data_IF_375490143181
#
_entry.id   IF_375490143181
#
_cell.length_a   1.000
_cell.length_b   1.000
_cell.length_c   1.000
_cell.angle_alpha   90.00
_cell.angle_beta   90.00
_cell.angle_gamma   90.00
#
_symmetry.space_group_name_H-M   'P 1'
#
loop_
_entity.id
_entity.type
_entity.pdbx_description
1 polymer ?
#
# COMPACT_ATOMS: atom_id res chain seq x y z
N UNK A 1 -17.01 0.22 -25.53
CA UNK A 1 -17.24 -0.72 -25.13
C UNK A 1 -15.88 -1.21 -24.92
N UNK A 2 -14.80 -1.08 -26.09
CA UNK A 2 -12.89 -1.25 -25.79
C UNK A 2 -12.76 -0.72 -24.84
N UNK A 3 -12.65 0.70 -24.33
CA UNK A 3 -12.14 0.99 -22.65
C UNK A 3 -12.84 0.28 -21.57
N UNK A 4 -13.71 -0.54 -21.63
CA UNK A 4 -14.19 -0.87 -19.81
C UNK A 4 -13.57 -2.35 -19.85
N UNK A 5 -12.52 -3.16 -20.98
CA UNK A 5 -12.25 -4.59 -20.92
C UNK A 5 -10.26 -3.69 -20.77
N UNK A 6 -9.78 -2.90 -21.38
CA UNK A 6 -8.79 -2.00 -21.17
C UNK A 6 -8.23 -2.01 -19.93
N UNK A 7 -8.78 -1.24 -19.36
CA UNK A 7 -8.66 -0.36 -17.98
C UNK A 7 -8.41 -1.46 -16.87
N UNK A 8 -9.27 -2.63 -16.73
CA UNK A 8 -8.73 -3.65 -15.74
C UNK A 8 -7.45 -4.57 -16.18
N UNK A 9 -6.92 -4.53 -17.68
CA UNK A 9 -6.08 -5.23 -18.02
C UNK A 9 -4.80 -4.65 -18.17
N UNK A 10 -4.74 -3.31 -18.06
CA UNK A 10 -3.16 -1.79 -17.66
C UNK A 10 -3.32 -1.85 -16.39
N UNK A 11 -4.02 -2.34 -15.24
CA UNK A 11 -4.27 -2.16 -14.28
C UNK A 11 -3.55 -3.79 -13.79
N UNK A 12 -3.98 -4.49 -14.20
CA UNK A 12 -3.42 -5.78 -13.78
C UNK A 12 -1.90 -5.69 -14.25
N UNK A 13 -1.56 -5.18 -15.54
CA UNK A 13 -0.02 -5.64 -16.30
C UNK A 13 0.96 -4.90 -14.95
N UNK A 14 0.15 -3.01 -15.14
CA UNK A 14 1.36 -2.61 -13.95
C UNK A 14 1.35 -2.83 -12.64
N UNK A 15 -0.02 -3.54 -12.24
CA UNK A 15 -0.29 -4.01 -10.60
C UNK A 15 1.31 -5.06 -10.39
N UNK A 16 0.84 -6.06 -11.48
CA UNK A 16 2.72 -7.09 -11.54
C UNK A 16 3.44 -6.33 -11.78
N UNK A 17 3.80 -5.66 -12.85
CA UNK A 17 4.87 -5.06 -13.02
C UNK A 17 5.43 -4.25 -11.61
N UNK A 18 4.91 -3.22 -11.13
CA UNK A 18 4.75 -3.16 -9.43
C UNK A 18 5.62 -3.50 -8.86
N UNK A 19 4.76 -4.97 -8.44
CA UNK A 19 5.10 -6.27 -7.66
C UNK A 19 6.64 -7.07 -7.84
N UNK A 20 7.02 -7.31 -8.91
CA UNK A 20 8.30 -7.94 -10.01
C UNK A 20 9.22 -6.60 -9.61
N UNK A 21 8.84 -5.42 -9.59
CA UNK A 21 10.18 -4.48 -9.49
C UNK A 21 9.91 -4.07 -8.09
N UNK A 22 9.69 -4.11 -7.17
CA UNK A 22 9.86 -3.68 -5.75
C UNK A 22 10.29 -5.30 -5.37
N UNK A 23 10.22 -5.96 -5.75
CA UNK A 23 10.78 -7.94 -5.81
C UNK A 23 12.58 -7.86 -6.27
N UNK A 24 12.54 -7.19 -7.28
CA UNK A 24 14.01 -7.14 -8.05
C UNK A 24 14.61 -6.11 -7.15
N UNK A 25 14.67 -5.09 -6.76
CA UNK A 25 14.90 -3.91 -5.96
C UNK A 25 15.38 -4.48 -4.47
N UNK A 26 14.40 -5.63 -3.86
CA UNK A 26 14.67 -6.10 -2.73
C UNK A 26 15.83 -6.82 -2.97
N UNK A 27 16.16 -8.12 -3.98
CA UNK A 27 17.05 -8.65 -4.30
C UNK A 27 18.11 -7.71 -4.93
N UNK A 28 18.11 -6.55 -5.34
CA UNK A 28 19.65 -6.29 -5.62
C UNK A 28 19.74 -5.96 -3.68
N UNK A 29 19.23 -4.95 -3.08
CA UNK A 29 19.42 -4.63 -2.12
C UNK A 29 20.09 -5.43 -1.39
N UNK A 30 19.50 -6.86 -1.20
CA UNK A 30 20.34 -8.45 -0.55
C UNK A 30 21.29 -8.53 -0.81
N UNK A 31 21.80 -8.33 -2.48
CA UNK A 31 23.09 -9.21 -3.21
C UNK A 31 24.36 -8.64 -1.95
N UNK A 32 24.88 -7.81 -1.60
CA UNK A 32 25.79 -7.20 -0.68
C UNK A 32 25.52 -7.11 0.63
N UNK A 33 24.77 -8.26 1.50
CA UNK A 33 24.13 -8.03 3.00
C UNK A 33 23.07 -7.56 3.19
N UNK A 34 22.29 -8.19 4.09
CA UNK A 34 20.87 -8.06 4.51
C UNK A 34 20.24 -6.69 4.81
N UNK A 35 19.89 -6.14 3.62
CA UNK A 35 18.84 -4.76 4.40
C UNK A 35 17.67 -4.70 4.62
N UNK A 36 17.45 -4.61 5.45
CA UNK A 36 16.12 -5.10 6.53
C UNK A 36 15.27 -4.20 6.38
N UNK A 37 15.82 -2.32 6.29
CA UNK A 37 15.11 -1.29 6.44
C UNK A 37 14.56 -0.56 4.88
N UNK A 38 14.66 -1.42 3.51
CA UNK A 38 14.09 -1.21 2.50
C UNK A 38 12.74 -1.25 2.39
N UNK A 39 11.91 -1.98 3.02
CA UNK A 39 10.26 -1.98 2.87
C UNK A 39 9.71 -0.87 3.41
N UNK A 40 10.35 0.18 4.27
CA UNK A 40 9.87 1.29 4.91
C UNK A 40 10.45 2.58 3.85
N UNK A 41 11.38 2.39 3.14
CA UNK A 41 11.98 3.04 2.08
C UNK A 41 10.96 2.96 0.54
N UNK A 42 10.59 1.72 0.18
CA UNK A 42 9.33 1.53 -0.84
C UNK A 42 7.99 1.88 -0.51
N UNK A 43 7.50 1.76 1.37
CA UNK A 43 6.58 2.53 1.46
C UNK A 43 6.50 4.07 1.11
N UNK A 44 7.98 4.91 1.32
CA UNK A 44 7.92 6.03 0.91
C UNK A 44 7.50 6.65 -0.57
N UNK A 45 8.54 5.76 -1.05
CA UNK A 45 8.77 5.47 -2.65
C UNK A 45 6.78 4.95 -3.33
N UNK A 46 5.95 4.58 -2.90
CA UNK A 46 4.95 4.06 -3.25
C UNK A 46 3.82 5.52 -2.51
N UNK A 47 4.49 6.37 -1.57
CA UNK A 47 3.58 7.51 -1.28
C UNK A 47 3.86 9.09 -2.19
N UNK A 48 4.94 8.93 -2.66
CA UNK A 48 6.05 9.61 -3.31
C UNK A 48 5.29 10.02 -4.86
N UNK A 49 5.16 8.50 -5.42
CA UNK A 49 4.33 8.09 -6.31
C UNK A 49 3.02 8.93 -6.13
N UNK A 50 2.24 8.39 -5.66
CA UNK A 50 1.10 8.84 -5.35
C UNK A 50 0.62 10.69 -5.38
N UNK A 51 1.86 11.46 -4.36
CA UNK A 51 2.37 12.66 -4.42
C UNK A 51 2.31 13.51 -5.41
N UNK A 52 2.92 12.64 -6.84
CA UNK A 52 2.73 13.35 -8.03
C UNK A 52 2.10 13.48 -9.20
N UNK A 53 0.83 12.81 -8.36
CA UNK A 53 -0.30 13.17 -9.11
C UNK A 53 -0.86 14.67 -9.27
N UNK A 54 -0.12 15.30 -8.18
CA UNK A 54 -0.33 16.59 -7.91
C UNK A 54 0.21 17.69 -9.22
N UNK A 55 1.35 16.58 -9.95
CA UNK A 55 1.85 17.51 -11.27
C UNK A 55 0.70 17.42 -12.89
N UNK A 56 -0.33 16.12 -12.77
CA UNK A 56 -1.29 16.23 -12.99
C UNK A 56 -2.47 16.59 -13.13
N UNK A 57 -3.13 16.80 -11.67
CA UNK A 57 -3.75 17.69 -11.24
C UNK A 57 -3.75 19.43 -11.28
N UNK A 58 -2.61 19.53 -11.20
CA UNK A 58 -1.90 21.02 -11.17
C UNK A 58 -1.83 21.57 -13.05
N UNK A 59 -1.77 20.85 -13.44
CA UNK A 59 -1.09 20.88 -14.81
C UNK A 59 -2.96 20.75 -15.52
N UNK A 60 -3.69 19.56 -14.77
CA UNK A 60 -5.01 19.61 -15.69
C UNK A 60 -5.43 20.88 -15.53
N UNK A 61 -5.64 21.44 -14.47
CA UNK A 61 -6.33 23.07 -13.77
C UNK A 61 -5.64 23.90 -14.29
N UNK A 62 -4.31 23.84 -15.10
CA UNK A 62 -3.57 25.28 -16.12
C UNK A 62 -3.67 25.16 -17.26
N UNK A 63 -4.14 23.84 -17.35
CA UNK A 63 -4.85 24.11 -18.89
C UNK A 63 -5.83 24.13 -19.29
N UNK A 64 -7.00 24.29 -18.32
CA UNK A 64 -8.33 24.07 -18.39
C UNK A 64 -8.98 25.58 -17.70
N UNK A 65 -7.82 26.74 -17.20
CA UNK A 65 -7.94 27.78 -16.70
C UNK A 65 -8.97 28.32 -17.30
N UNK A 66 -9.49 28.44 -18.75
CA UNK A 66 -11.03 28.92 -19.51
C UNK A 66 -12.04 28.68 -19.71
N UNK A 67 -12.46 26.61 -19.13
CA UNK A 67 -13.56 26.25 -19.12
C UNK A 67 -13.95 25.61 -18.38
N UNK A 68 -13.47 25.26 -16.87
CA UNK A 68 -13.84 24.13 -15.97
C UNK A 68 -14.56 24.58 -15.11
N UNK A 69 -15.79 24.04 -14.45
CA UNK A 69 -16.59 24.02 -13.63
C UNK A 69 -15.74 24.12 -12.51
N UNK A 70 -15.68 24.63 -11.31
CA UNK A 70 -14.87 24.26 -10.08
C UNK A 70 -15.70 23.15 -8.89
N UNK A 71 -14.49 22.10 -9.20
CA UNK A 71 -14.61 21.23 -8.62
C UNK A 71 -14.68 22.11 -7.11
N UNK A 72 -15.41 21.88 -5.59
CA UNK A 72 -15.63 22.96 -4.68
C UNK A 72 -14.28 22.52 -4.38
N UNK A 73 -13.75 23.55 -3.45
CA UNK A 73 -12.69 23.42 -2.97
C UNK A 73 -12.63 22.42 -1.79
N UNK A 74 -12.18 21.78 -1.48
CA UNK A 74 -12.24 20.82 -0.36
C UNK A 74 -12.51 21.75 1.25
N UNK A 75 -13.22 21.53 1.71
CA UNK A 75 -13.34 22.18 3.09
C UNK A 75 -11.71 21.79 3.80
N UNK A 76 -10.90 22.56 4.65
CA UNK A 76 -10.00 22.02 5.62
C UNK A 76 -10.38 21.00 6.09
N UNK A 77 -12.02 20.83 6.83
CA UNK A 77 -12.22 19.54 7.43
C UNK A 77 -12.31 18.06 6.51
N UNK A 78 -12.67 17.92 5.79
CA UNK A 78 -12.31 17.01 4.68
C UNK A 78 -11.33 16.85 4.03
N UNK A 79 -10.10 18.05 4.05
CA UNK A 79 -8.65 17.42 3.54
C UNK A 79 -8.21 16.92 5.06
N UNK A 80 -8.29 16.93 6.53
CA UNK A 80 -8.07 15.92 7.49
C UNK A 80 -8.73 15.47 7.33
N UNK A 81 -9.82 14.85 6.80
CA UNK A 81 -10.23 13.62 6.95
C UNK A 81 -9.55 12.48 5.71
N UNK A 82 -8.75 13.12 5.00
CA UNK A 82 -7.71 12.26 4.19
C UNK A 82 -6.54 11.66 4.68
N UNK A 83 -6.41 12.04 6.06
CA UNK A 83 -5.26 11.63 6.56
C UNK A 83 -5.60 10.32 7.63
N UNK A 84 -6.74 9.86 7.60
CA UNK A 84 -7.06 8.55 8.05
C UNK A 84 -7.27 7.43 7.08
N UNK A 85 -7.58 7.50 5.94
CA UNK A 85 -6.76 6.53 4.97
C UNK A 85 -5.51 5.97 5.10
N UNK A 86 -4.88 7.31 4.64
CA UNK A 86 -3.46 7.08 4.92
C UNK A 86 -2.37 6.88 6.12
N UNK A 87 -3.44 6.93 6.78
CA UNK A 87 -2.59 6.84 8.59
C UNK A 87 -3.15 5.06 8.74
N UNK A 88 -4.35 4.31 8.24
CA UNK A 88 -4.77 2.84 8.06
C UNK A 88 -3.70 2.44 7.10
N UNK A 89 -3.43 2.87 5.97
CA UNK A 89 -2.85 2.46 5.04
C UNK A 89 -1.11 1.87 5.45
N UNK A 90 -0.68 3.10 6.49
CA UNK A 90 0.94 2.85 6.81
C UNK A 90 0.56 1.85 8.25
N UNK A 91 -0.51 1.87 9.24
CA UNK A 91 -0.12 0.86 10.08
C UNK A 91 -0.62 -0.44 9.47
N UNK A 92 -1.47 -0.71 8.37
CA UNK A 92 -1.95 -1.99 7.75
C UNK A 92 -0.04 -2.20 7.11
N UNK A 93 0.12 -1.90 6.18
CA UNK A 93 1.64 -1.92 5.80
C UNK A 93 2.52 -1.98 6.78
N UNK A 94 2.64 -1.84 7.63
CA UNK A 94 3.87 -1.74 8.63
C UNK A 94 3.37 -2.99 9.43
N UNK A 95 2.01 -2.85 9.81
CA UNK A 95 1.90 -4.77 10.47
C UNK A 95 2.22 -5.66 9.80
N UNK A 96 1.67 -6.02 8.23
CA UNK A 96 2.25 -7.40 7.47
C UNK A 96 3.56 -7.10 7.23
N UNK A 97 3.83 -5.56 6.88
CA UNK A 97 5.94 -5.87 6.92
C UNK A 97 6.08 -6.80 8.24
N UNK A 98 5.98 -6.24 9.56
CA UNK A 98 5.94 -7.30 10.38
C UNK A 98 5.56 -9.05 10.55
N UNK A 99 4.66 -8.93 9.94
CA UNK A 99 3.83 -10.70 9.25
C UNK A 99 5.21 -11.50 8.58
N UNK A 100 5.79 -10.24 7.44
CA UNK A 100 6.48 -11.11 7.08
C UNK A 100 8.13 -11.33 7.70
N UNK A 101 8.60 -11.11 8.60
CA UNK A 101 9.15 -11.42 9.86
C UNK A 101 9.01 -13.06 10.36
N UNK A 102 7.90 -13.28 10.27
CA UNK A 102 7.51 -14.17 10.88
C UNK A 102 6.75 -15.65 10.09
N UNK A 103 6.65 -15.35 8.72
CA UNK A 103 5.88 -15.76 7.92
C UNK A 103 6.69 -16.12 6.68
N UNK A 104 6.93 -17.00 5.19
CA UNK A 104 7.11 -17.25 3.97
C UNK A 104 6.87 -16.05 3.07
N UNK A 105 7.40 -15.35 2.37
CA UNK A 105 7.20 -14.80 1.44
C UNK A 105 5.88 -15.24 0.77
N UNK A 106 5.39 -16.52 0.29
CA UNK A 106 4.30 -17.12 -0.08
C UNK A 106 3.26 -17.57 0.56
N UNK A 107 3.36 -17.61 2.13
CA UNK A 107 2.28 -17.55 3.15
C UNK A 107 1.84 -16.25 2.92
N UNK A 108 2.54 -15.11 3.03
CA UNK A 108 2.26 -13.50 2.99
C UNK A 108 1.48 -13.22 1.90
N UNK A 109 1.66 -13.47 0.73
CA UNK A 109 0.85 -13.11 -0.29
C UNK A 109 -0.05 -13.76 -0.58
N UNK A 110 -0.20 -14.79 -0.34
CA UNK A 110 -1.87 -16.02 -0.46
C UNK A 110 -2.98 -15.46 0.83
N UNK A 111 -2.11 -15.14 1.71
CA UNK A 111 -2.92 -14.68 3.31
C UNK A 111 -3.62 -13.12 2.19
N UNK A 112 -3.11 -11.90 2.05
CA UNK A 112 -3.28 -11.20 1.41
C UNK A 112 -4.50 -11.34 0.35
N UNK A 113 -4.69 -12.54 -0.07
CA UNK A 113 -6.10 -12.59 -0.89
C UNK A 113 -7.34 -12.70 -0.16
N UNK A 114 -7.12 -12.75 1.45
CA UNK A 114 -8.16 -12.89 2.74
C UNK A 114 -9.19 -11.14 2.81
N UNK A 115 -8.57 -10.56 2.32
CA UNK A 115 -8.23 -9.30 2.27
C UNK A 115 -9.59 -8.87 1.76
N UNK A 116 -10.62 -9.87 0.59
CA UNK A 116 -11.80 -9.24 0.16
C UNK A 116 -12.93 -9.81 1.14
N UNK A 117 -12.21 -11.07 2.45
CA UNK A 117 -13.72 -11.50 3.12
C UNK A 117 -13.94 -9.90 3.96
N UNK A 118 -12.80 -9.10 4.37
CA UNK A 118 -12.91 -7.88 5.63
C UNK A 118 -13.45 -6.91 4.28
N UNK A 119 -12.71 -6.36 3.64
CA UNK A 119 -13.33 -5.50 2.84
C UNK A 119 -15.23 -5.89 2.26
N UNK A 120 -15.04 -7.50 2.21
CA UNK A 120 -17.03 -7.17 2.03
C UNK A 120 -17.87 -7.24 3.53
N UNK A 121 -17.49 -7.29 4.64
CA UNK A 121 -17.88 -7.55 6.19
C UNK A 121 -18.10 -5.82 5.92
N UNK A 122 -16.79 -5.20 5.91
CA UNK A 122 -16.52 -3.75 6.07
C UNK A 122 -18.03 -3.22 5.21
N UNK A 123 -18.00 -3.78 4.24
CA UNK A 123 -18.96 -2.59 3.18
C UNK A 123 -20.19 -3.21 3.30
N UNK A 124 -20.76 -3.98 3.63
CA UNK A 124 -21.81 -4.53 4.30
C UNK A 124 -22.57 -4.04 5.56
N UNK A 125 -21.48 -3.56 6.39
CA UNK A 125 -21.82 -3.24 8.03
C UNK A 125 -21.96 -1.34 7.66
N UNK A 126 -20.66 -0.52 6.59
CA UNK A 126 -20.67 0.71 6.87
C UNK A 126 -21.87 1.32 5.37
N UNK A 127 -21.96 0.65 4.40
CA UNK A 127 -22.40 0.80 3.19
C UNK A 127 -23.71 0.27 3.04
N UNK A 128 -24.10 -0.23 3.50
CA UNK A 128 -25.65 -1.48 3.38
C UNK A 128 -25.78 -2.18 2.75
N UNK A 129 -24.68 -2.45 1.30
CA UNK A 129 -25.44 -3.00 0.48
C UNK A 129 -25.46 -4.30 0.86
N UNK A 130 -26.90 -5.42 -0.20
CA UNK A 130 -26.90 -6.03 -0.31
C UNK A 130 -25.86 -6.81 -1.03
N UNK A 131 -25.61 -8.21 -0.55
CA UNK A 131 -25.48 -8.90 -1.35
C UNK A 131 -26.05 -10.35 -1.87
N UNK A 132 -25.41 -10.17 -3.38
CA UNK A 132 -26.69 -11.79 -4.10
C UNK A 132 -25.95 -12.79 -3.23
N UNK A 133 -27.02 -13.87 -3.60
CA UNK A 133 -26.12 -15.34 -3.44
C UNK A 133 -25.38 -15.67 -4.14
N UNK A 134 -25.38 -15.51 -5.44
CA UNK A 134 -23.48 -15.56 -6.38
C UNK A 134 -22.28 -15.06 -5.45
N UNK A 135 -22.37 -13.96 -4.54
CA UNK A 135 -21.15 -12.87 -4.57
C UNK A 135 -21.09 -14.18 -2.94
N UNK A 136 -21.79 -14.10 -2.24
CA UNK A 136 -21.82 -15.16 -1.29
C UNK A 136 -21.00 -16.57 -1.51
N UNK A 137 -21.42 -17.01 -2.67
CA UNK A 137 -20.42 -18.20 -2.55
C UNK A 137 -19.23 -17.60 -3.32
N UNK A 138 -18.80 -17.15 -4.29
CA UNK A 138 -17.61 -16.36 -4.37
C UNK A 138 -16.71 -16.48 -2.98
N UNK A 139 -17.70 -15.68 -2.06
CA UNK A 139 -16.74 -15.45 -0.66
C UNK A 139 -16.59 -16.98 0.25
N UNK A 140 -17.51 -17.81 0.28
CA UNK A 140 -17.35 -18.73 0.73
C UNK A 140 -16.16 -19.60 0.03
N UNK A 141 -15.84 -19.71 -1.16
CA UNK A 141 -14.43 -19.90 -1.86
C UNK A 141 -13.72 -19.40 -1.46
N UNK A 142 -13.19 -17.93 -1.22
CA UNK A 142 -12.41 -17.19 -0.56
C UNK A 142 -11.70 -17.50 0.65
N UNK A 143 -12.97 -18.11 1.93
CA UNK A 143 -12.26 -17.97 2.74
C UNK A 143 -11.85 -20.08 2.85
N UNK A 144 -12.60 -20.73 1.91
CA UNK A 144 -11.45 -21.95 2.08
C UNK A 144 -10.30 -22.35 1.48
N UNK A 145 -10.30 -20.95 0.70
CA UNK A 145 -8.71 -20.96 -0.32
C UNK A 145 -7.43 -20.45 1.26
N UNK A 146 -8.08 -19.49 1.78
CA UNK A 146 -7.71 -18.63 2.87
C UNK A 146 -7.17 -19.57 4.11
N UNK A 147 -8.03 -20.67 4.85
CA UNK A 147 -8.09 -21.60 5.12
C UNK A 147 -7.01 -22.53 5.01
N UNK A 148 -7.10 -22.92 3.79
CA UNK A 148 -5.95 -24.10 2.93
C UNK A 148 -4.31 -23.55 3.47
N UNK A 149 -4.33 -22.38 3.18
CA UNK A 149 -3.25 -21.01 3.04
C UNK A 149 -2.57 -21.78 4.60
N UNK A 150 -3.57 -20.97 5.55
CA UNK A 150 -3.45 -21.07 7.03
C UNK A 150 -3.37 -22.14 7.41
N UNK A 151 -3.76 -22.88 6.85
CA UNK A 151 -3.32 -24.99 7.72
C UNK A 151 -1.59 -25.06 6.87
N UNK A 152 -1.45 -25.01 5.53
CA UNK A 152 -0.43 -24.99 5.36
C UNK A 152 0.87 -23.93 5.59
N UNK A 153 0.50 -22.97 6.11
CA UNK A 153 1.58 -21.77 6.66
C UNK A 153 1.65 -22.41 8.64
N UNK A 154 0.89 -22.79 9.19
CA UNK A 154 0.84 -23.47 10.44
C UNK A 154 1.62 -25.08 10.36
N UNK A 155 1.54 -25.68 9.37
CA UNK A 155 2.64 -26.96 9.01
C UNK A 155 3.99 -26.88 8.83
N UNK A 156 4.05 -26.18 8.29
CA UNK A 156 5.69 -25.64 7.72
C UNK A 156 6.38 -25.12 9.50
N UNK A 157 7.06 -26.02 9.70
CA UNK A 157 7.59 -25.26 11.17
C UNK A 157 9.08 -24.44 10.54
N UNK A 158 8.90 -23.45 10.39
CA UNK A 158 10.09 -22.30 10.14
C UNK A 158 10.08 -20.77 10.63
N UNK A 159 10.29 -20.82 12.32
CA UNK A 159 10.63 -20.76 13.03
C UNK A 159 10.07 -19.92 13.97
N UNK A 160 10.47 -19.17 14.96
CA UNK A 160 9.53 -18.17 16.12
C UNK A 160 8.05 -18.37 15.58
N UNK A 161 7.72 -18.53 16.24
CA UNK A 161 5.89 -19.11 16.40
C UNK A 161 5.70 -18.54 14.51
N UNK A 162 5.05 -19.30 13.55
CA UNK A 162 4.28 -18.86 12.37
C UNK A 162 3.05 -18.34 12.49
N UNK A 163 2.27 -18.47 13.88
CA UNK A 163 1.23 -18.15 14.29
C UNK A 163 1.03 -16.51 14.29
N UNK A 164 1.82 -16.20 14.97
CA UNK A 164 2.06 -14.63 15.29
C UNK A 164 2.30 -13.87 13.93
N UNK A 165 3.17 -14.08 13.39
CA UNK A 165 2.93 -13.65 11.76
C UNK A 165 1.64 -13.77 11.19
N UNK A 166 0.96 -15.19 10.61
CA UNK A 166 -0.58 -14.83 10.43
C UNK A 166 -1.07 -13.74 11.22
N UNK A 167 -1.17 -14.06 12.72
CA UNK A 167 -2.36 -12.84 13.18
C UNK A 167 -1.88 -11.53 12.58
N UNK A 168 -0.50 -11.00 12.73
CA UNK A 168 -0.16 -10.02 12.75
C UNK A 168 -0.43 -9.42 10.94
N UNK A 169 -0.44 -10.56 10.21
CA UNK A 169 -1.00 -10.28 8.52
C UNK A 169 -2.56 -9.88 8.33
N UNK A 170 -3.43 -10.97 9.23
CA UNK A 170 -4.83 -10.46 9.18
C UNK A 170 -5.30 -9.55 9.69
N UNK A 171 -4.82 -9.33 11.09
CA UNK A 171 -5.03 -7.24 11.75
C UNK A 171 -4.73 -6.10 10.63
N UNK A 172 -3.16 -6.53 9.96
CA UNK A 172 -3.18 -5.67 8.93
C UNK A 172 -3.84 -5.61 7.65
N UNK A 173 -4.74 -6.73 7.21
CA UNK A 173 -5.63 -6.37 6.47
C UNK A 173 -6.58 -6.00 7.09
N UNK A 174 -7.15 -6.40 8.09
CA UNK A 174 -8.35 -5.19 8.57
C UNK A 174 -8.05 -3.52 8.75
N UNK A 175 -6.77 -3.40 8.61
CA UNK A 175 -6.48 -1.89 8.52
C UNK A 175 -6.65 -1.65 6.83
N UNK A 176 -6.27 -1.63 6.47
CA UNK A 176 -6.55 -2.25 4.55
C UNK A 176 -7.82 -2.18 4.26
N UNK A 177 -8.98 -3.00 4.30
CA UNK A 177 -9.98 -3.10 4.55
C UNK A 177 -10.67 -2.13 4.99
N UNK A 178 -10.30 -1.19 6.00
CA UNK A 178 -10.89 -0.13 6.61
C UNK A 178 -10.56 0.75 5.51
N UNK A 179 -9.36 0.95 5.18
CA UNK A 179 -8.77 2.00 4.27
C UNK A 179 -9.47 2.24 2.91
N UNK A 180 -9.68 0.95 2.67
CA UNK A 180 -10.91 0.84 1.32
C UNK A 180 -12.24 1.05 1.65
N UNK A 181 -12.39 0.79 2.53
CA UNK A 181 -14.13 1.40 3.20
C UNK A 181 -14.33 2.66 3.32
N UNK A 182 -13.43 3.70 3.79
CA UNK A 182 -13.41 4.75 4.04
C UNK A 182 -13.34 5.76 3.01
N UNK A 183 -12.69 4.99 1.68
CA UNK A 183 -12.14 5.89 0.74
C UNK A 183 -13.49 5.67 -0.40
N UNK A 184 -14.11 3.94 -0.06
CA UNK A 184 -15.83 4.28 -0.89
C UNK A 184 -16.50 5.06 0.04
N UNK A 185 -16.69 5.20 1.37
CA UNK A 185 -17.56 6.08 1.45
C UNK A 185 -17.16 7.69 1.38
N UNK A 186 -15.65 8.25 1.17
CA UNK A 186 -15.82 9.08 1.04
C UNK A 186 -15.55 10.03 -0.55
N UNK A 187 -15.38 9.02 -1.11
CA UNK A 187 -15.77 9.69 -2.49
C UNK A 187 -17.06 9.18 -2.81
N UNK A 188 -17.98 8.44 -1.79
CA UNK A 188 -19.53 8.39 -2.51
C UNK A 188 -20.42 9.57 -1.59
N UNK A 189 -19.39 10.71 -0.55
CA UNK A 189 -19.93 11.64 0.23
C UNK A 189 -19.64 12.62 -0.61
N UNK A 190 -18.38 12.88 -0.98
CA UNK A 190 -17.76 14.26 -1.79
C UNK A 190 -17.60 13.99 -3.18
N UNK A 191 -18.34 15.14 -3.60
CA UNK A 191 -17.85 15.50 -5.31
C UNK A 191 -16.75 15.95 -5.29
N UNK A 192 -15.83 14.90 -5.53
CA UNK A 192 -14.31 15.17 -5.38
C UNK A 192 -13.66 14.36 -6.65
N UNK A 193 -12.59 14.39 -7.43
CA UNK A 193 -12.19 13.60 -8.63
C UNK A 193 -11.27 12.90 -7.65
N UNK A 194 -11.26 11.69 -8.00
CA UNK A 194 -11.06 10.35 -7.24
C UNK A 194 -8.76 10.89 -7.71
N UNK A 195 -8.90 11.23 -8.32
CA UNK A 195 -6.80 11.81 -8.83
C UNK A 195 -6.63 12.73 -7.83
N UNK A 196 -7.81 13.61 -7.26
CA UNK A 196 -7.28 14.44 -6.15
C UNK A 196 -7.31 13.87 -4.88
N UNK A 197 -8.28 12.95 -4.43
CA UNK A 197 -8.18 12.29 -3.30
C UNK A 197 -7.13 11.86 -2.82
N UNK A 198 -6.35 10.77 -3.64
CA UNK A 198 -5.17 9.87 -3.83
C UNK A 198 -4.03 10.83 -4.04
N UNK A 199 -3.47 12.19 -4.48
CA UNK A 199 -2.75 12.95 -4.35
C UNK A 199 -2.46 13.61 -3.04
N UNK A 200 -3.75 13.78 -1.89
CA UNK A 200 -3.73 14.39 -1.16
C UNK A 200 -3.10 13.15 -0.24
N UNK A 201 -3.73 11.72 -0.06
CA UNK A 201 -3.30 10.78 0.35
C UNK A 201 -2.14 10.85 0.81
N UNK A 202 -1.41 10.30 -0.41
CA UNK A 202 0.44 10.51 -0.92
C UNK A 202 0.81 11.54 -0.23
N UNK A 203 0.21 12.70 -0.09
CA UNK A 203 0.93 14.17 0.80
C UNK A 203 0.77 13.73 1.84
N UNK A 204 -0.06 12.70 2.90
CA UNK A 204 -0.17 12.87 4.22
C UNK A 204 0.44 11.65 4.82
N UNK A 205 0.61 10.61 3.83
CA UNK A 205 1.56 9.39 3.63
C UNK A 205 2.96 9.88 3.84
N UNK A 206 3.38 10.72 2.53
CA UNK A 206 4.85 10.89 2.77
C UNK A 206 5.13 11.25 4.33
N UNK A 207 3.90 12.64 4.27
CA UNK A 207 4.41 13.37 6.16
C UNK A 207 4.76 12.19 6.60
N UNK A 208 3.76 11.42 7.25
CA UNK A 208 3.76 10.37 8.15
C UNK A 208 4.68 9.20 8.35
N UNK A 209 5.07 8.71 7.16
CA UNK A 209 6.44 7.58 6.84
C UNK A 209 7.36 8.78 7.27
N UNK A 210 7.76 10.30 6.47
CA UNK A 210 8.78 10.53 6.84
C UNK A 210 9.14 10.76 8.84
N UNK A 211 7.81 11.11 9.27
CA UNK A 211 8.08 11.16 10.91
C UNK A 211 8.52 10.14 11.28
N UNK A 212 7.55 8.67 11.02
CA UNK A 212 7.89 7.01 11.43
C UNK A 212 9.78 7.42 11.35
N UNK A 213 9.96 7.68 10.11
CA UNK A 213 11.93 7.34 9.69
C UNK A 213 12.59 7.99 10.94
N UNK A 214 11.98 9.25 11.14
CA UNK A 214 12.89 10.46 12.34
C UNK A 214 12.33 9.39 13.34
N UNK A 215 11.35 9.23 13.84
CA UNK A 215 10.87 8.76 15.12
C UNK A 215 11.61 7.08 15.32
N UNK A 216 12.00 6.55 14.48
CA UNK A 216 11.92 5.06 14.53
C UNK A 216 13.76 4.75 14.33
N UNK A 217 14.37 6.28 14.16
CA UNK A 217 16.07 6.30 13.78
C UNK A 217 16.05 6.95 14.66
N UNK A 218 15.73 7.94 15.98
CA UNK A 218 15.91 8.29 17.33
C UNK A 218 15.57 7.06 18.23
N UNK A 219 14.78 6.32 18.30
CA UNK A 219 14.24 5.72 19.61
C UNK A 219 14.82 4.11 19.23
N UNK A 220 15.09 3.93 17.93
CA UNK A 220 15.41 2.51 17.89
C UNK A 220 16.81 2.56 16.83
N UNK A 221 16.92 3.43 15.95
CA UNK A 221 18.31 3.57 15.08
C UNK A 221 19.74 3.53 15.42
N UNK A 222 19.46 4.16 16.92
CA UNK A 222 20.71 4.38 17.65
C UNK A 222 21.32 3.81 18.15
N UNK A 223 20.22 2.69 18.26
CA UNK A 223 20.87 1.28 19.68
C UNK A 223 21.93 0.80 19.20
N UNK A 224 22.98 0.41 19.81
CA UNK A 224 24.07 -0.67 18.86
C UNK A 224 23.25 -2.29 18.44
N UNK A 225 21.94 -2.48 19.00
CA UNK A 225 20.93 -3.66 18.51
C UNK A 225 20.34 -2.97 17.17
N UNK A 226 20.17 -2.44 17.30
CA UNK A 226 19.31 -1.62 15.82
C UNK A 226 20.22 -1.21 14.71
N UNK A 227 21.49 -1.27 14.83
CA UNK A 227 22.90 -0.74 13.67
C UNK A 227 22.42 -2.32 12.66
N UNK A 228 22.26 -2.04 11.41
CA UNK A 228 21.72 -2.71 10.30
C UNK A 228 20.50 -3.35 10.69
N UNK A 229 19.84 -2.75 11.44
CA UNK A 229 18.03 -3.60 11.61
C UNK A 229 17.07 -2.69 10.43
N UNK A 230 16.37 -3.00 11.09
CA UNK A 230 14.95 -2.79 10.26
C UNK A 230 14.77 -0.84 9.97
N UNK A 231 15.02 -0.45 11.16
CA UNK A 231 15.23 1.84 11.23
C UNK A 231 16.68 2.07 10.93
N UNK A 232 17.43 1.16 10.43
CA UNK A 232 18.62 1.70 10.20
C UNK A 232 18.39 2.25 8.50
N UNK A 233 17.86 3.62 8.22
CA UNK A 233 17.91 4.24 7.16
C UNK A 233 18.91 4.75 6.81
N UNK A 234 20.55 5.36 7.53
CA UNK A 234 21.74 4.98 7.00
C UNK A 234 22.20 4.21 6.17
N UNK A 235 21.92 3.10 6.38
CA UNK A 235 22.32 1.61 5.34
C UNK A 235 21.97 1.48 4.30
N UNK A 236 20.15 2.09 4.41
CA UNK A 236 19.82 2.01 2.86
C UNK A 236 20.40 3.44 2.07
N UNK A 237 20.41 4.64 2.04
CA UNK A 237 21.35 5.34 1.68
C UNK A 237 22.65 5.13 1.40
N UNK A 238 23.38 4.87 1.96
CA UNK A 238 24.67 4.21 1.53
C UNK A 238 25.01 2.91 0.67
N UNK A 239 23.70 1.74 0.60
CA UNK A 239 23.87 1.41 -0.71
C UNK A 239 22.92 1.76 -1.64
N UNK A 240 22.14 2.79 -1.61
CA UNK A 240 21.67 3.69 -2.77
C UNK A 240 22.95 4.23 -3.90
N UNK A 241 23.75 4.56 -3.06
CA UNK A 241 25.25 5.51 -3.21
C UNK A 241 26.07 4.36 -3.78
N UNK A 242 26.20 3.15 -3.38
CA UNK A 242 27.12 2.04 -3.76
C UNK A 242 26.31 1.56 -5.04
N UNK A 243 25.40 1.30 -5.37
CA UNK A 243 24.28 0.44 -6.38
C UNK A 243 23.37 1.92 -6.99
N UNK A 244 23.48 2.60 -7.84
CA UNK A 244 22.98 3.73 -8.35
C UNK A 244 21.48 3.08 -9.00
N UNK A 245 21.99 1.47 -9.25
CA UNK A 245 20.23 0.87 -10.43
C UNK A 245 19.44 0.69 -9.01
N UNK A 246 19.68 1.32 -7.94
CA UNK A 246 18.31 1.42 -7.13
C UNK A 246 17.27 2.37 -6.93
N UNK A 247 18.31 3.73 -7.20
CA UNK A 247 17.63 4.70 -7.70
C UNK A 247 16.76 4.64 -9.04
N UNK A 248 17.31 4.13 -10.25
CA UNK A 248 16.67 4.07 -11.33
C UNK A 248 15.37 3.47 -11.22
N UNK A 249 15.17 1.98 -10.44
CA UNK A 249 13.96 1.60 -10.13
C UNK A 249 13.31 1.58 -9.36
N UNK A 250 13.51 2.53 -8.34
CA UNK A 250 12.53 3.20 -7.69
C UNK A 250 11.87 4.66 -8.39
N UNK A 251 12.57 5.03 -9.47
CA UNK A 251 11.76 6.11 -10.54
C UNK A 251 10.86 5.21 -11.24
N UNK A 252 11.29 4.46 -11.91
CA UNK A 252 10.11 4.01 -12.39
C UNK A 252 9.11 3.25 -11.89
N UNK A 253 9.10 2.41 -10.76
CA UNK A 253 8.06 2.36 -9.35
C UNK A 253 7.13 3.66 -9.47
N UNK A 254 8.06 4.81 -9.09
CA UNK A 254 7.36 5.92 -8.86
C UNK A 254 6.51 6.31 -10.10
N UNK A 255 7.14 6.10 -11.30
CA UNK A 255 6.51 6.39 -12.83
C UNK A 255 5.28 5.43 -12.91
N UNK A 256 5.28 4.04 -12.66
CA UNK A 256 4.29 3.50 -12.65
C UNK A 256 3.60 3.03 -11.95
N UNK A 257 3.19 3.77 -10.80
CA UNK A 257 2.06 4.01 -9.69
C UNK A 257 1.17 5.66 -9.95
N UNK A 258 2.35 6.94 -9.97
CA UNK A 258 1.84 7.44 -11.00
C UNK A 258 0.80 7.12 -12.17
N UNK A 259 1.47 6.69 -12.57
CA UNK A 259 0.35 6.06 -14.10
C UNK A 259 -0.60 5.56 -14.25
N UNK A 260 -0.83 3.97 -13.12
CA UNK A 260 -1.79 3.38 -12.54
C UNK A 260 -2.71 4.07 -12.18
N UNK A 261 -2.30 5.04 -10.95
CA UNK A 261 -3.92 5.90 -10.04
C UNK A 261 -3.94 6.92 -11.47
N UNK A 262 -3.43 7.42 -12.45
CA UNK A 262 -3.77 8.53 -13.17
C UNK A 262 -4.44 7.65 -14.36
N UNK A 263 -4.91 6.56 -14.59
CA UNK A 263 -5.62 5.75 -15.25
C UNK A 263 -7.26 5.48 -14.28
N UNK A 264 -7.14 5.40 -13.18
CA UNK A 264 -8.54 4.41 -12.95
C UNK A 264 -9.26 6.32 -12.31
#
# INVERSE_FOLDING_TARGET
MTSKVTLPIVMLASGVANTVLSKYQDLLAEENGPVKSVAIFQSLNIFMGEACLWFYVIWNRWKNRFGYAPVKPLTTGQKMSMAIPAFMDICGSTLMNVGLLFTSASVYQMTRGSLIIFVALFSMLFLQKRLTLQRWLCLAFVVLGVAIVGYSGSSVNAGVDPTLGLVAILVGQMFLATQFTVEEYLLSSIDIEPNEVVAYEGTFGVIFVLIIMVVSYIFVGRTPEGKNGWFDFTHVFHRFNEEPMLYVISGVILISIAFFNALV
#
